data_IF_772348238149
#
_entry.id   IF_772348238149
#
_cell.length_a   1.000
_cell.length_b   1.000
_cell.length_c   1.000
_cell.angle_alpha   90.00
_cell.angle_beta   90.00
_cell.angle_gamma   90.00
#
_symmetry.space_group_name_H-M   'P 1'
#
loop_
_entity.id
_entity.type
_entity.pdbx_description
1 polymer ?
#
# COMPACT_ATOMS: atom_id res chain seq x y z
N UNK A 1 -5.92 5.77 -0.56
CA UNK A 1 -6.65 5.85 0.59
C UNK A 1 -6.18 6.60 1.90
N UNK A 2 -7.11 7.77 2.44
CA UNK A 2 -6.49 7.96 4.03
C UNK A 2 -6.75 7.09 4.89
N UNK A 3 -5.88 6.36 5.42
CA UNK A 3 -5.58 5.98 6.35
C UNK A 3 -6.41 6.45 8.05
N UNK A 4 -7.40 5.80 8.29
CA UNK A 4 -7.54 6.60 10.51
C UNK A 4 -8.12 5.54 10.87
N UNK A 5 -8.93 4.39 10.14
CA UNK A 5 -9.85 2.99 10.85
C UNK A 5 -8.70 2.04 10.51
N UNK A 6 -9.02 0.76 11.49
CA UNK A 6 -8.17 -0.26 11.27
C UNK A 6 -8.93 -1.36 10.15
N UNK A 7 -10.22 -1.10 10.13
CA UNK A 7 -10.64 -1.81 9.06
C UNK A 7 -11.04 -1.06 7.37
N UNK A 8 -10.03 0.04 7.54
CA UNK A 8 -10.52 0.89 5.71
C UNK A 8 -9.79 -0.16 4.75
N UNK A 9 -9.40 -1.23 5.06
CA UNK A 9 -8.67 -1.85 4.07
C UNK A 9 -10.08 -3.10 3.58
N UNK A 10 -11.19 -3.12 4.23
CA UNK A 10 -12.30 -4.04 4.42
C UNK A 10 -13.33 -3.19 3.69
N UNK A 11 -13.11 -1.73 4.17
CA UNK A 11 -14.19 -0.89 3.08
C UNK A 11 -13.76 -0.67 0.96
N UNK A 12 -12.22 -1.01 1.13
CA UNK A 12 -11.61 -1.02 -0.13
C UNK A 12 -12.17 -2.23 -0.82
N UNK A 13 -12.14 -3.03 0.07
CA UNK A 13 -12.49 -4.56 -0.46
C UNK A 13 -13.68 -4.92 -1.17
N UNK A 14 -14.81 -4.42 -0.14
CA UNK A 14 -16.32 -4.12 -0.69
C UNK A 14 -16.46 -3.52 -2.02
N UNK A 15 -15.26 -2.30 -2.09
CA UNK A 15 -15.58 -1.21 -3.32
C UNK A 15 -15.31 -2.23 -4.44
N UNK A 16 -13.80 -3.24 -4.52
CA UNK A 16 -13.27 -4.00 -5.03
C UNK A 16 -14.09 -5.06 -5.46
N UNK A 17 -14.99 -5.09 -4.54
CA UNK A 17 -15.81 -6.30 -4.85
C UNK A 17 -16.95 -6.16 -5.79
N UNK A 18 -17.99 -4.69 -5.28
CA UNK A 18 -18.58 -4.11 -5.99
C UNK A 18 -18.21 -3.71 -7.45
N UNK A 19 -16.83 -3.78 -7.64
CA UNK A 19 -16.66 -3.36 -9.36
C UNK A 19 -15.81 -4.46 -10.08
N UNK A 20 -15.81 -5.38 -9.05
CA UNK A 20 -16.15 -7.09 -9.81
C UNK A 20 -14.39 -7.10 -10.08
N UNK A 21 -13.26 -6.10 -9.54
CA UNK A 21 -12.05 -6.37 -9.59
C UNK A 21 -11.26 -6.51 -8.31
N UNK A 22 -11.58 -7.20 -7.63
CA UNK A 22 -11.19 -7.83 -5.82
C UNK A 22 -10.16 -8.90 -6.21
N UNK A 23 -10.72 -9.96 -7.22
CA UNK A 23 -10.05 -10.96 -7.77
C UNK A 23 -8.10 -10.19 -8.35
N UNK A 24 -8.21 -9.45 -8.57
CA UNK A 24 -6.24 -8.63 -9.00
C UNK A 24 -6.00 -7.90 -7.52
N UNK A 25 -7.01 -7.97 -7.04
CA UNK A 25 -6.22 -6.74 -6.03
C UNK A 25 -5.39 -7.06 -5.00
N UNK A 26 -4.45 -6.59 -5.18
CA UNK A 26 -3.43 -6.74 -4.16
C UNK A 26 -3.00 -5.96 -2.81
N UNK A 27 -2.82 -6.11 -1.96
CA UNK A 27 -2.39 -5.00 -0.46
C UNK A 27 -1.03 -5.56 -0.60
N UNK A 28 -0.31 -4.09 0.40
CA UNK A 28 0.87 -3.84 0.79
C UNK A 28 0.45 -3.32 2.63
N UNK A 29 0.80 -4.23 3.32
CA UNK A 29 0.98 -4.48 4.68
C UNK A 29 1.92 -4.78 5.44
N UNK A 30 1.40 -4.08 6.30
CA UNK A 30 2.73 -4.06 7.47
C UNK A 30 3.21 -5.99 7.85
N UNK A 31 4.40 -6.34 7.65
CA UNK A 31 5.07 -7.56 8.24
C UNK A 31 4.36 -8.50 9.34
N UNK A 32 4.47 -7.68 10.64
CA UNK A 32 3.50 -8.68 11.68
C UNK A 32 2.29 -9.08 11.56
N UNK A 33 2.03 -8.21 10.52
CA UNK A 33 0.24 -8.80 10.12
C UNK A 33 -0.07 -10.26 9.56
N UNK A 34 1.05 -10.69 9.03
CA UNK A 34 1.27 -12.02 7.99
C UNK A 34 0.97 -12.80 9.39
N UNK A 35 1.44 -12.59 10.32
CA UNK A 35 1.28 -13.70 11.83
C UNK A 35 -0.02 -13.74 12.33
N UNK A 36 -0.91 -12.72 12.01
CA UNK A 36 -2.26 -12.30 12.69
C UNK A 36 -2.91 -13.93 12.23
N UNK A 37 -3.24 -14.78 13.06
CA UNK A 37 -4.36 -16.18 12.94
C UNK A 37 -5.26 -15.80 11.82
N UNK A 38 -6.25 -16.79 10.47
CA UNK A 38 -7.10 -16.80 10.24
C UNK A 38 -6.26 -15.46 9.18
N UNK A 39 -7.14 -14.18 9.41
CA UNK A 39 -6.21 -12.68 8.99
C UNK A 39 -5.32 -12.94 8.10
N UNK A 40 -4.27 -12.97 8.96
CA UNK A 40 -2.65 -12.80 8.30
C UNK A 40 -2.26 -13.98 7.45
N UNK A 41 -2.74 -14.88 7.44
CA UNK A 41 -3.06 -16.18 6.91
C UNK A 41 -3.31 -15.95 5.09
N UNK A 42 -4.53 -15.31 5.55
CA UNK A 42 -5.49 -15.11 4.41
C UNK A 42 -4.72 -14.27 3.37
N UNK A 43 -4.23 -13.42 3.71
CA UNK A 43 -3.19 -12.47 3.36
C UNK A 43 -1.88 -12.79 2.82
N UNK A 44 -1.30 -13.80 3.47
CA UNK A 44 -0.01 -14.41 2.62
C UNK A 44 -1.01 -15.18 1.73
N UNK A 45 -1.88 -15.86 1.35
CA UNK A 45 -2.41 -16.74 0.13
C UNK A 45 -3.23 -15.81 -0.72
N UNK A 46 -3.58 -14.42 -0.19
CA UNK A 46 -3.45 -13.29 -1.40
C UNK A 46 -2.41 -12.92 -1.67
N UNK A 47 -1.11 -13.44 -1.84
CA UNK A 47 0.11 -12.49 -2.42
C UNK A 47 -0.07 -11.18 -1.93
N UNK A 48 -0.38 -10.96 -0.94
CA UNK A 48 -0.28 -9.73 -0.31
C UNK A 48 1.74 -8.90 0.12
N UNK A 49 1.96 -7.79 -0.35
CA UNK A 49 3.05 -7.50 0.11
C UNK A 49 3.21 -7.12 1.64
N UNK A 50 4.22 -7.74 2.11
CA UNK A 50 4.45 -7.34 3.48
C UNK A 50 5.41 -6.35 3.76
N UNK A 51 5.68 -5.42 4.35
CA UNK A 51 6.58 -4.31 4.73
C UNK A 51 7.35 -4.38 5.90
N UNK A 52 8.21 -3.78 5.94
CA UNK A 52 9.17 -3.81 7.74
C UNK A 52 9.09 -2.41 8.09
N UNK A 53 8.60 -1.60 6.92
CA UNK A 53 8.91 -0.01 7.50
C UNK A 53 10.30 0.37 7.04
N UNK A 54 11.20 -0.58 6.83
CA UNK A 54 12.66 -0.14 6.74
C UNK A 54 12.95 -0.05 4.87
N UNK A 55 13.41 1.19 4.22
CA UNK A 55 13.80 1.41 2.82
C UNK A 55 14.29 0.65 2.01
N UNK A 56 15.40 0.37 2.90
CA UNK A 56 16.59 -0.20 2.81
C UNK A 56 16.36 -2.31 2.20
N UNK A 57 15.39 -2.58 3.63
CA UNK A 57 14.80 -3.70 2.80
C UNK A 57 13.40 -3.98 2.29
N UNK A 58 12.78 -2.97 2.66
CA UNK A 58 11.67 -3.03 1.61
C UNK A 58 11.38 -2.64 0.12
N UNK A 59 12.62 -2.01 -0.03
CA UNK A 59 12.93 -1.78 -1.59
C UNK A 59 12.82 -2.99 -2.60
N UNK A 60 13.96 -4.27 -2.36
CA UNK A 60 14.00 -5.13 -2.78
C UNK A 60 12.93 -6.19 -2.74
N UNK A 61 12.47 -6.33 -0.96
CA UNK A 61 10.78 -6.95 -0.90
C UNK A 61 9.85 -6.33 -2.48
N UNK A 62 10.01 -5.22 -2.33
CA UNK A 62 8.54 -4.69 -3.14
C UNK A 62 8.58 -4.82 -4.34
N UNK A 63 9.94 -4.86 -4.97
CA UNK A 63 10.37 -5.28 -6.54
C UNK A 63 10.17 -6.75 -6.59
N UNK A 64 10.58 -7.78 -5.63
CA UNK A 64 10.54 -9.04 -5.60
C UNK A 64 9.34 -9.67 -5.73
N UNK A 65 8.05 -9.42 -4.99
CA UNK A 65 7.03 -9.54 -4.72
C UNK A 65 6.46 -9.28 -5.82
N UNK A 66 5.99 -7.56 -6.05
CA UNK A 66 4.97 -7.38 -7.38
C UNK A 66 5.80 -8.37 -8.53
N UNK A 67 7.08 -8.53 -8.90
CA UNK A 67 7.40 -8.87 -10.20
C UNK A 67 7.20 -10.65 -9.74
N UNK A 68 7.27 -11.11 -8.75
CA UNK A 68 6.31 -12.62 -8.78
C UNK A 68 5.00 -13.01 -9.07
N UNK A 69 4.44 -11.65 -8.33
CA UNK A 69 2.83 -11.68 -8.77
C UNK A 69 2.69 -11.42 -9.82
N UNK A 70 3.18 -10.40 -10.80
CA UNK A 70 3.11 -10.51 -12.20
C UNK A 70 3.52 -11.10 -12.99
N UNK A 71 4.41 -11.87 -12.88
CA UNK A 71 4.81 -13.19 -13.70
C UNK A 71 3.67 -14.10 -13.97
N UNK A 72 3.25 -14.12 -13.09
CA UNK A 72 2.02 -15.24 -12.81
C UNK A 72 0.66 -15.21 -13.27
N UNK A 73 0.26 -13.66 -14.03
CA UNK A 73 -0.79 -12.97 -14.33
C UNK A 73 -0.60 -13.35 -15.42
N UNK A 74 -1.77 -13.15 -16.65
CA UNK A 74 -2.25 -13.41 -17.74
C UNK A 74 -1.74 -11.63 -17.96
N UNK A 75 -1.38 -11.90 -19.64
CA UNK A 75 -0.85 -10.37 -20.40
C UNK A 75 -1.72 -9.21 -20.13
N UNK A 76 -3.05 -9.49 -20.34
CA UNK A 76 -4.25 -8.61 -19.94
C UNK A 76 -4.75 -8.62 -18.84
N UNK A 77 -4.43 -9.26 -17.55
CA UNK A 77 -5.14 -9.34 -16.32
C UNK A 77 -4.85 -7.82 -15.88
N UNK A 78 -5.84 -7.58 -15.42
CA UNK A 78 -6.09 -6.03 -14.52
C UNK A 78 -5.84 -6.73 -13.20
N UNK A 79 -4.91 -5.53 -12.26
CA UNK A 79 -4.54 -5.88 -10.89
C UNK A 79 -4.28 -4.63 -10.36
N UNK A 80 -5.01 -4.31 -8.71
CA UNK A 80 -5.08 -2.92 -8.40
C UNK A 80 -4.18 -3.20 -7.36
N UNK A 81 -3.61 -2.08 -6.86
CA UNK A 81 -3.11 -2.11 -5.38
C UNK A 81 -3.52 -1.22 -3.94
N UNK A 82 -4.23 -1.55 -3.47
CA UNK A 82 -4.25 -1.05 -2.53
C UNK A 82 -3.15 -0.51 -1.11
N UNK A 83 -2.51 0.81 -1.06
CA UNK A 83 -1.89 0.82 -0.43
C UNK A 83 -1.85 2.20 0.37
N UNK A 84 -1.19 2.63 1.38
CA UNK A 84 -1.44 3.97 1.58
C UNK A 84 -0.17 4.77 2.11
N UNK A 85 -0.24 5.67 0.98
CA UNK A 85 0.72 6.51 1.28
C UNK A 85 1.02 7.10 2.24
N UNK A 86 0.62 7.58 3.34
CA UNK A 86 0.64 7.99 4.22
C UNK A 86 1.87 6.70 5.40
N UNK A 87 1.50 6.08 5.28
CA UNK A 87 2.27 4.63 5.68
C UNK A 87 1.80 4.45 7.94
N UNK A 88 1.11 5.72 8.13
CA UNK A 88 0.06 5.86 9.46
C UNK A 88 -1.02 5.67 8.96
N UNK A 89 -1.70 5.28 10.69
CA UNK A 89 -2.85 5.76 11.00
C UNK A 89 -2.81 7.33 11.05
N UNK A 90 -3.65 7.87 10.36
CA UNK A 90 -4.11 9.31 10.53
C UNK A 90 -4.73 9.65 11.83
N UNK A 91 -4.03 10.72 13.18
CA UNK A 91 -4.23 11.38 14.10
C UNK A 91 -4.49 12.91 14.19
N UNK A 92 -4.66 13.47 14.68
CA UNK A 92 -4.68 15.34 14.85
C UNK A 92 -3.20 15.18 15.54
N UNK A 93 -2.60 14.92 16.46
CA UNK A 93 -1.10 14.65 16.67
C UNK A 93 -0.12 14.46 15.52
N UNK A 94 -0.61 13.46 14.62
CA UNK A 94 0.28 13.20 13.70
C UNK A 94 0.19 14.36 12.60
N UNK A 95 -0.85 15.02 12.24
CA UNK A 95 -1.13 15.82 11.40
C UNK A 95 -0.34 17.42 11.75
N UNK A 96 -0.27 17.57 13.08
CA UNK A 96 0.29 18.52 13.56
C UNK A 96 1.83 18.41 12.83
N UNK A 97 2.30 17.37 13.26
CA UNK A 97 3.57 17.09 13.28
C UNK A 97 4.16 16.91 11.97
N UNK A 98 2.82 16.78 11.19
CA UNK A 98 3.00 16.88 9.37
C UNK A 98 2.75 18.04 8.68
N UNK A 99 2.34 19.12 9.75
CA UNK A 99 2.49 20.33 9.09
C UNK A 99 3.69 21.20 9.43
N UNK A 100 3.75 20.83 10.36
CA UNK A 100 5.07 21.12 10.42
C UNK A 100 6.45 20.87 9.55
N UNK A 101 6.31 19.83 9.49
CA UNK A 101 7.26 19.42 8.31
C UNK A 101 7.04 19.93 6.66
N UNK A 102 5.79 20.03 6.60
CA UNK A 102 5.52 21.12 5.22
C UNK A 102 6.04 22.46 5.33
N UNK A 103 5.74 22.94 6.08
CA UNK A 103 6.35 24.65 6.26
C UNK A 103 7.49 24.46 6.17
N UNK A 104 8.45 23.86 6.89
CA UNK A 104 9.82 23.65 6.87
C UNK A 104 9.95 22.88 5.53
N UNK A 105 9.71 22.65 4.67
CA UNK A 105 10.25 22.15 3.38
C UNK A 105 9.33 23.09 2.35
N UNK A 106 8.54 23.97 2.59
CA UNK A 106 7.79 24.51 1.66
C UNK A 106 6.77 23.92 1.07
N UNK A 107 6.39 22.77 1.54
CA UNK A 107 4.65 22.22 0.99
C UNK A 107 3.61 22.66 1.62
N UNK A 108 2.34 22.33 0.88
CA UNK A 108 1.59 22.55 0.88
C UNK A 108 0.81 21.66 2.33
N UNK A 109 0.13 22.71 3.51
CA UNK A 109 -0.70 22.04 4.62
C UNK A 109 -1.47 21.60 4.39
N UNK A 110 -1.34 20.26 4.63
CA UNK A 110 -2.95 19.30 4.06
C UNK A 110 -3.99 19.39 5.48
N UNK A 111 -4.80 19.44 5.25
CA UNK A 111 -6.43 19.61 5.85
C UNK A 111 -6.78 18.47 6.60
N UNK A 112 -6.69 17.01 5.90
CA UNK A 112 -7.66 15.95 5.96
C UNK A 112 -6.33 14.62 5.83
N UNK A 113 -4.93 15.09 5.60
CA UNK A 113 -4.23 14.28 5.08
C UNK A 113 -3.00 14.35 6.08
N UNK A 114 -1.97 13.31 6.07
CA UNK A 114 -0.79 13.83 6.27
C UNK A 114 -0.02 13.32 5.36
N UNK A 115 1.31 13.90 5.33
CA UNK A 115 2.34 14.02 3.89
C UNK A 115 2.47 12.72 3.64
N UNK A 116 2.32 12.80 2.36
CA UNK A 116 2.90 11.10 1.97
C UNK A 116 4.16 10.84 1.62
N UNK A 117 4.41 9.49 1.77
CA UNK A 117 5.90 9.05 1.18
C UNK A 117 6.03 8.58 0.15
N UNK A 118 6.35 8.95 -0.85
CA UNK A 118 6.19 8.83 -1.82
C UNK A 118 7.09 7.49 -2.38
N UNK A 119 8.06 7.25 -1.92
CA UNK A 119 9.35 6.20 -2.58
C UNK A 119 8.83 4.94 -2.75
N UNK A 120 8.11 3.92 -2.14
CA UNK A 120 7.30 2.52 -2.02
C UNK A 120 6.18 2.48 -3.04
N UNK A 121 5.40 4.00 -2.88
CA UNK A 121 4.49 4.14 -4.55
C UNK A 121 5.20 4.20 -5.59
N UNK A 122 6.21 5.11 -5.76
CA UNK A 122 7.11 5.30 -7.39
C UNK A 122 7.64 4.18 -7.47
N UNK A 123 8.07 3.22 -6.76
CA UNK A 123 8.82 2.01 -6.89
C UNK A 123 7.72 0.63 -7.76
N UNK A 124 6.74 1.06 -7.27
CA UNK A 124 5.89 -0.28 -7.35
C UNK A 124 5.18 -0.06 -9.02
N UNK A 125 4.68 1.66 -9.18
CA UNK A 125 4.75 2.00 -10.10
C UNK A 125 5.29 1.75 -11.56
N UNK A 126 6.76 1.71 -11.51
CA UNK A 126 7.98 1.86 -12.08
C UNK A 126 8.13 -0.10 -12.11
N UNK A 127 7.37 -0.63 -11.15
CA UNK A 127 7.87 -2.45 -11.24
C UNK A 127 6.42 -3.00 -12.05
N UNK A 128 5.04 -1.93 -12.08
CA UNK A 128 3.87 -2.57 -13.13
C UNK A 128 4.03 -2.35 -14.35
N UNK A 129 4.99 -0.57 -14.66
CA UNK A 129 5.00 -0.10 -16.12
C UNK A 129 6.00 -1.39 -17.14
N UNK A 130 7.46 -1.71 -16.19
CA UNK A 130 7.96 -2.41 -16.53
C UNK A 130 7.28 -4.45 -16.88
N UNK A 131 6.29 -4.46 -16.85
CA UNK A 131 5.37 -5.82 -17.32
C UNK A 131 4.83 -5.45 -18.56
N UNK A 132 4.72 -4.37 -18.94
CA UNK A 132 4.71 -3.88 -20.56
C UNK A 132 5.05 -4.44 -21.32
N UNK A 133 6.39 -5.21 -21.40
CA UNK A 133 7.52 -5.51 -22.36
C UNK A 133 6.99 -7.40 -22.27
#
# INVERSE_FOLDING_TARGET
MNHKYDIDWLAAWIACQRLNILKGSKIVAKQPLKFVPILGWCWVCTETIFVRRVWESDRETLVKDLQKTLANYPQNYFFNLMLSCEGTRFTEKKRLISMKVAREKGLPELKHHILPRTKGFTLLIQGAENRKL
#
